data_IF_008427516179
#
_entry.id   IF_008427516179
#
_cell.length_a   1.000
_cell.length_b   1.000
_cell.length_c   1.000
_cell.angle_alpha   90.00
_cell.angle_beta   90.00
_cell.angle_gamma   90.00
#
_symmetry.space_group_name_H-M   'P 1'
#
loop_
_entity.id
_entity.type
_entity.pdbx_description
1 polymer ?
#
# COMPACT_ATOMS: atom_id res chain seq x y z
N UNK A 1 -6.83 -78.50 -31.41
CA UNK A 1 -6.65 -78.76 -33.41
C UNK A 1 -7.07 -77.88 -33.87
N UNK A 2 -5.97 -76.74 -34.85
CA UNK A 2 -6.41 -75.86 -35.66
C UNK A 2 -6.95 -76.62 -36.80
N UNK A 3 -7.73 -75.36 -37.67
CA UNK A 3 -7.97 -75.42 -39.04
C UNK A 3 -8.55 -73.66 -38.96
N UNK A 4 -8.37 -72.90 -38.98
CA UNK A 4 -8.48 -72.42 -40.82
C UNK A 4 -9.24 -71.89 -41.45
N UNK A 5 -9.49 -70.68 -41.61
CA UNK A 5 -9.24 -69.77 -42.80
C UNK A 5 -9.96 -68.72 -43.78
N UNK A 6 -9.28 -67.70 -43.97
CA UNK A 6 -9.56 -66.50 -44.38
C UNK A 6 -10.71 -66.19 -44.96
N UNK A 7 -11.23 -64.88 -44.66
CA UNK A 7 -10.19 -63.83 -45.50
C UNK A 7 -11.26 -63.02 -46.91
N UNK A 8 -10.98 -61.93 -46.93
CA UNK A 8 -10.84 -60.64 -47.79
C UNK A 8 -12.44 -60.34 -48.53
N UNK A 9 -12.84 -59.61 -48.84
CA UNK A 9 -13.48 -58.34 -50.20
C UNK A 9 -13.34 -57.30 -49.94
N UNK A 10 -13.09 -56.43 -50.94
CA UNK A 10 -13.11 -55.04 -50.33
C UNK A 10 -14.54 -54.43 -51.67
N UNK A 11 -14.99 -53.43 -50.87
CA UNK A 11 -15.74 -52.51 -51.67
C UNK A 11 -16.02 -51.46 -51.04
N UNK A 12 -15.23 -49.84 -50.98
CA UNK A 12 -14.85 -48.49 -52.32
C UNK A 12 -16.37 -47.69 -52.06
N UNK A 13 -16.10 -46.74 -51.99
CA UNK A 13 -16.42 -45.31 -52.42
C UNK A 13 -17.00 -44.62 -50.95
N UNK A 14 -16.66 -43.86 -50.51
CA UNK A 14 -17.46 -42.57 -49.76
C UNK A 14 -17.79 -41.75 -51.10
N UNK A 15 -19.13 -41.49 -50.94
CA UNK A 15 -19.27 -40.05 -51.15
C UNK A 15 -19.86 -38.93 -49.99
N UNK A 16 -19.54 -37.69 -50.05
CA UNK A 16 -19.28 -36.87 -48.84
C UNK A 16 -21.02 -36.36 -48.92
N UNK A 17 -21.01 -35.90 -47.62
CA UNK A 17 -21.74 -34.42 -47.17
C UNK A 17 -23.73 -35.02 -47.40
N UNK A 18 -23.81 -34.58 -45.50
CA UNK A 18 -24.89 -33.73 -45.68
C UNK A 18 -25.07 -34.72 -44.00
N UNK A 19 -24.59 -33.81 -42.78
CA UNK A 19 -24.85 -32.65 -42.10
C UNK A 19 -25.85 -32.99 -40.59
N UNK A 20 -25.38 -32.43 -39.35
CA UNK A 20 -26.06 -31.91 -38.69
C UNK A 20 -26.75 -33.08 -37.66
N UNK A 21 -26.14 -33.87 -36.56
CA UNK A 21 -26.20 -33.86 -35.52
C UNK A 21 -25.71 -33.38 -34.31
N UNK A 22 -25.70 -32.41 -33.77
CA UNK A 22 -25.34 -32.02 -32.13
C UNK A 22 -25.44 -33.33 -31.08
N UNK A 23 -24.35 -33.29 -30.74
CA UNK A 23 -24.10 -34.25 -29.58
C UNK A 23 -22.99 -33.17 -28.79
N UNK A 24 -22.98 -32.71 -27.90
CA UNK A 24 -23.16 -32.32 -26.13
C UNK A 24 -21.45 -32.91 -25.95
N UNK A 25 -20.67 -32.04 -25.53
CA UNK A 25 -19.42 -32.07 -24.32
C UNK A 25 -18.81 -30.91 -24.20
N UNK A 26 -19.87 -30.08 -23.64
CA UNK A 26 -19.46 -28.82 -22.76
C UNK A 26 -19.04 -29.25 -21.44
N UNK A 27 -17.56 -29.34 -21.74
CA UNK A 27 -16.74 -29.54 -20.63
C UNK A 27 -17.02 -28.29 -19.75
N UNK A 28 -17.96 -28.42 -18.79
CA UNK A 28 -17.90 -27.19 -17.51
C UNK A 28 -16.39 -27.11 -16.45
N UNK A 29 -15.30 -26.28 -17.41
CA UNK A 29 -13.91 -26.04 -16.47
C UNK A 29 -15.22 -25.29 -15.25
N UNK A 30 -15.20 -25.63 -13.99
CA UNK A 30 -15.65 -25.25 -13.11
C UNK A 30 -13.97 -24.16 -12.75
N UNK A 31 -13.91 -23.05 -13.45
CA UNK A 31 -12.48 -22.36 -12.88
C UNK A 31 -13.38 -21.55 -11.95
N UNK A 32 -12.73 -22.61 -10.22
CA UNK A 32 -13.36 -21.78 -9.47
C UNK A 32 -12.43 -20.19 -9.37
N UNK A 33 -13.04 -19.23 -9.11
CA UNK A 33 -12.95 -17.49 -9.35
C UNK A 33 -12.09 -18.30 -7.71
N UNK A 34 -10.79 -18.23 -7.54
CA UNK A 34 -10.11 -17.50 -6.07
C UNK A 34 -10.46 -16.44 -6.41
N UNK A 35 -11.83 -16.06 -5.64
CA UNK A 35 -11.66 -14.46 -5.42
C UNK A 35 -11.39 -14.12 -4.65
N UNK A 36 -9.87 -13.50 -4.94
CA UNK A 36 -8.34 -13.44 -3.92
C UNK A 36 -9.30 -11.75 -3.46
N UNK A 37 -9.65 -12.10 -2.19
CA UNK A 37 -10.18 -10.71 -1.36
C UNK A 37 -8.67 -10.26 -0.54
N UNK A 38 -7.63 -10.09 -2.17
CA UNK A 38 -6.58 -9.28 -1.54
C UNK A 38 -6.96 -7.73 -1.48
N UNK A 39 -7.33 -7.73 0.34
CA UNK A 39 -7.08 -6.12 0.18
C UNK A 39 -5.91 -5.53 -0.46
N UNK A 40 -5.45 -4.35 -1.03
CA UNK A 40 -4.67 -3.90 -1.24
C UNK A 40 -3.60 -3.43 0.05
N UNK A 41 -2.51 -3.82 -0.38
CA UNK A 41 -1.48 -3.57 1.13
C UNK A 41 -1.54 -2.05 1.67
N UNK A 42 -1.87 -1.69 2.62
CA UNK A 42 -1.92 -0.09 2.73
C UNK A 42 -0.58 0.14 3.40
N UNK A 43 0.20 0.34 2.17
CA UNK A 43 1.77 0.83 2.28
C UNK A 43 1.61 2.38 2.38
N UNK A 44 1.01 3.31 2.35
CA UNK A 44 0.96 4.79 2.46
C UNK A 44 0.91 5.36 3.65
N UNK A 45 1.34 6.23 4.43
CA UNK A 45 1.25 6.84 5.13
C UNK A 45 1.25 8.32 5.28
N UNK A 46 -0.10 9.18 5.16
CA UNK A 46 0.06 10.20 5.26
C UNK A 46 -0.51 10.82 6.56
N UNK A 47 0.72 12.28 7.03
CA UNK A 47 0.93 12.86 8.11
C UNK A 47 0.61 13.50 8.01
N UNK A 48 -0.53 14.75 8.82
CA UNK A 48 -1.01 16.00 8.69
C UNK A 48 -0.98 16.67 9.68
N UNK A 49 0.09 17.68 9.68
CA UNK A 49 0.16 18.27 10.97
C UNK A 49 -0.22 19.92 10.99
N UNK A 50 -0.28 20.92 12.00
CA UNK A 50 -0.42 22.06 11.90
C UNK A 50 0.36 22.60 12.85
N UNK A 51 1.04 23.91 11.75
CA UNK A 51 1.90 24.86 12.87
C UNK A 51 0.96 26.59 12.58
N UNK A 52 2.16 27.75 13.01
CA UNK A 52 1.02 28.83 12.75
C UNK A 52 2.09 29.99 11.99
N UNK A 53 1.41 30.54 10.96
CA UNK A 53 2.08 31.18 10.08
C UNK A 53 2.52 32.27 10.91
N UNK A 54 4.10 33.09 10.57
CA UNK A 54 4.64 33.62 10.68
C UNK A 54 5.66 33.62 11.79
N UNK A 55 5.02 32.41 12.59
CA UNK A 55 6.24 32.20 13.65
C UNK A 55 7.43 31.95 13.51
N UNK A 56 8.55 31.37 12.15
CA UNK A 56 9.35 30.55 11.99
C UNK A 56 9.39 29.27 12.18
N UNK A 57 8.55 28.78 12.85
CA UNK A 57 8.45 26.98 12.88
C UNK A 57 7.95 26.63 11.69
N UNK A 58 8.98 25.13 12.11
CA UNK A 58 8.81 24.46 10.65
C UNK A 58 8.68 22.82 10.73
N UNK A 59 7.69 21.76 10.57
CA UNK A 59 7.66 20.40 11.04
C UNK A 59 9.26 20.05 9.82
N UNK A 60 10.26 19.29 10.75
CA UNK A 60 11.40 18.40 10.34
C UNK A 60 10.53 17.08 10.70
N UNK A 61 10.83 15.82 10.38
CA UNK A 61 11.50 14.28 10.43
C UNK A 61 12.44 13.80 10.75
N UNK A 62 12.27 12.44 11.75
CA UNK A 62 13.23 11.72 11.15
C UNK A 62 12.45 10.23 11.41
N UNK A 63 12.86 9.27 10.52
CA UNK A 63 11.88 7.70 10.23
C UNK A 63 13.65 7.15 10.98
N UNK A 64 12.81 5.70 11.32
CA UNK A 64 13.68 4.83 12.25
C UNK A 64 12.85 3.43 12.10
N UNK A 65 13.41 2.31 11.56
CA UNK A 65 14.42 2.25 10.39
C UNK A 65 14.34 3.35 9.12
N UNK A 66 15.80 3.89 8.88
CA UNK A 66 16.18 5.02 7.70
C UNK A 66 15.53 4.48 6.49
N UNK A 67 15.40 2.98 6.39
CA UNK A 67 14.80 2.41 5.05
C UNK A 67 14.03 1.56 4.90
N UNK A 68 12.91 1.65 6.21
CA UNK A 68 11.49 1.55 5.83
C UNK A 68 10.72 2.36 5.38
N UNK A 69 10.59 3.67 5.77
CA UNK A 69 9.36 4.84 5.19
C UNK A 69 10.72 5.22 4.05
N UNK A 70 10.09 5.54 2.85
CA UNK A 70 10.54 6.77 1.98
C UNK A 70 9.90 7.81 1.64
N UNK A 71 10.03 8.96 2.42
CA UNK A 71 9.21 10.28 1.30
C UNK A 71 8.87 10.25 0.32
N UNK A 72 7.39 10.46 -0.36
CA UNK A 72 6.88 10.48 -1.97
C UNK A 72 6.13 11.67 -1.77
N UNK A 73 5.94 12.34 -0.96
CA UNK A 73 5.51 13.89 -1.22
C UNK A 73 5.56 14.60 0.21
N UNK A 74 5.29 15.91 0.29
CA UNK A 74 4.99 17.04 0.91
C UNK A 74 4.39 18.17 0.64
N UNK A 75 2.96 18.33 1.04
CA UNK A 75 2.42 19.67 0.72
C UNK A 75 2.57 20.57 1.69
N UNK A 76 2.87 21.80 1.60
CA UNK A 76 2.34 22.97 2.92
C UNK A 76 0.90 23.76 2.54
N UNK A 77 -0.03 23.46 2.94
CA UNK A 77 -1.09 24.64 2.99
C UNK A 77 -1.10 25.90 4.01
N UNK A 78 -0.98 27.37 3.56
CA UNK A 78 -1.41 28.18 4.42
C UNK A 78 -2.46 28.64 4.73
N UNK A 79 -3.38 28.85 5.28
CA UNK A 79 -4.71 29.99 5.50
C UNK A 79 -4.34 31.19 5.20
N UNK A 80 -4.36 32.05 4.66
CA UNK A 80 -3.62 33.68 4.70
C UNK A 80 -5.45 34.36 4.96
N UNK A 81 -6.36 33.74 5.13
CA UNK A 81 -7.81 34.81 5.67
C UNK A 81 -7.31 35.60 6.81
N UNK A 82 -6.44 35.40 7.43
CA UNK A 82 -5.63 36.55 8.48
C UNK A 82 -4.78 35.93 8.52
N UNK A 83 -3.78 37.34 9.13
CA UNK A 83 -2.38 37.79 9.76
C UNK A 83 -2.39 36.61 10.61
N UNK A 84 -0.82 35.60 10.76
CA UNK A 84 -0.97 34.36 11.77
C UNK A 84 -1.71 33.46 11.34
N UNK A 85 -2.30 32.93 10.48
CA UNK A 85 -3.56 32.21 10.06
C UNK A 85 -2.65 30.25 10.46
N UNK A 86 -3.38 29.45 10.08
CA UNK A 86 -2.72 27.64 10.30
C UNK A 86 -1.79 27.68 9.25
N UNK A 87 -1.06 27.09 9.06
CA UNK A 87 -0.20 26.26 8.34
C UNK A 87 -0.38 24.67 8.08
N UNK A 88 -0.73 24.17 7.62
CA UNK A 88 -0.75 22.76 7.48
C UNK A 88 0.39 22.13 6.60
N UNK A 89 0.82 21.01 7.00
CA UNK A 89 2.00 20.72 6.47
C UNK A 89 1.57 18.84 6.32
N UNK A 90 1.34 18.43 5.22
CA UNK A 90 0.79 17.24 4.68
C UNK A 90 2.48 16.75 4.01
N UNK A 91 3.25 15.36 4.70
CA UNK A 91 3.74 14.36 4.42
C UNK A 91 3.37 12.97 4.40
N UNK A 92 3.91 12.36 3.03
CA UNK A 92 3.55 11.01 2.53
C UNK A 92 4.81 10.43 2.45
N UNK A 93 4.29 9.46 3.21
CA UNK A 93 5.50 8.17 3.00
C UNK A 93 4.78 6.64 2.17
N UNK A 94 6.06 5.80 2.01
CA UNK A 94 6.15 4.84 1.08
C UNK A 94 6.25 3.65 2.07
N UNK A 95 6.14 2.75 2.73
CA UNK A 95 6.27 1.57 3.30
C UNK A 95 7.48 0.82 2.43
N UNK A 96 8.35 1.04 2.26
CA UNK A 96 9.94 0.31 0.99
C UNK A 96 10.11 -1.44 1.44
N UNK A 97 9.54 -1.63 3.13
CA UNK A 97 9.89 -3.14 3.70
C UNK A 97 9.86 -3.28 4.74
N UNK A 98 8.75 -4.72 5.29
CA UNK A 98 8.76 -4.85 6.49
C UNK A 98 9.89 -4.86 7.53
N UNK A 99 9.21 -5.20 8.40
CA UNK A 99 10.27 -4.86 9.77
C UNK A 99 10.39 -5.93 10.19
N UNK A 100 9.56 -7.42 10.30
CA UNK A 100 9.39 -8.58 10.95
C UNK A 100 8.35 -8.12 12.21
N UNK A 101 9.00 -8.00 13.20
CA UNK A 101 8.22 -8.43 14.46
C UNK A 101 8.78 -6.69 15.00
N UNK A 102 9.94 -6.30 14.78
CA UNK A 102 10.11 -4.88 15.21
C UNK A 102 9.22 -3.75 14.77
N UNK A 103 9.45 -2.54 15.43
CA UNK A 103 8.62 -1.56 15.54
C UNK A 103 9.29 -0.35 14.41
N UNK A 104 8.47 0.23 13.42
CA UNK A 104 9.24 1.45 12.61
C UNK A 104 7.98 2.66 13.00
N UNK A 105 9.31 3.73 13.32
CA UNK A 105 8.75 4.88 13.98
C UNK A 105 8.76 6.40 12.88
N UNK A 106 7.70 7.25 12.66
CA UNK A 106 8.48 8.85 11.94
C UNK A 106 8.00 9.42 13.48
N UNK A 107 9.26 10.46 13.32
CA UNK A 107 9.26 11.24 14.51
C UNK A 107 9.50 12.75 13.66
N UNK A 108 8.23 13.39 14.19
CA UNK A 108 8.46 15.04 13.26
C UNK A 108 8.68 15.70 15.17
N UNK A 109 9.27 16.90 14.40
CA UNK A 109 9.68 18.17 15.21
C UNK A 109 9.37 19.42 15.08
N UNK A 110 8.71 19.98 15.43
CA UNK A 110 8.43 21.93 15.42
C UNK A 110 9.34 22.33 15.91
N UNK A 111 10.43 23.15 14.94
CA UNK A 111 11.06 23.28 15.17
C UNK A 111 11.54 25.05 14.59
N UNK A 112 12.61 25.85 14.88
CA UNK A 112 13.27 27.21 14.24
C UNK A 112 14.44 26.48 13.68
N UNK A 113 14.43 26.37 12.23
CA UNK A 113 16.02 25.74 11.82
C UNK A 113 17.41 26.82 11.68
N UNK A 114 16.98 27.40 12.59
CA UNK A 114 17.84 28.38 12.64
C UNK A 114 18.86 28.63 14.28
N UNK A 115 17.39 28.26 15.33
CA UNK A 115 17.85 28.51 16.25
C UNK A 115 18.53 26.91 16.85
N UNK A 116 19.03 26.69 17.80
CA UNK A 116 19.91 25.66 18.27
C UNK A 116 18.85 24.82 19.44
N UNK A 117 18.93 23.97 19.23
CA UNK A 117 18.34 22.88 20.04
C UNK A 117 17.99 23.24 21.63
N UNK A 118 19.08 23.78 22.15
CA UNK A 118 19.33 24.51 23.66
C UNK A 118 18.61 25.63 23.59
N UNK A 119 18.57 26.38 22.52
CA UNK A 119 18.12 27.86 22.55
C UNK A 119 16.02 27.45 22.38
N UNK A 120 15.30 26.70 21.54
CA UNK A 120 14.28 26.49 21.26
C UNK A 120 13.53 25.97 22.18
N UNK A 121 13.42 26.60 23.53
CA UNK A 121 12.75 26.22 24.47
C UNK A 121 11.01 25.70 24.13
N UNK A 122 10.50 25.58 23.04
CA UNK A 122 9.08 25.87 22.54
C UNK A 122 8.77 24.50 21.05
N UNK A 123 10.28 23.55 21.26
CA UNK A 123 10.16 22.35 20.15
C UNK A 123 9.05 21.27 20.60
N UNK A 124 7.68 21.30 19.58
CA UNK A 124 7.20 20.07 19.65
C UNK A 124 7.53 18.66 19.52
N UNK A 125 7.23 17.68 20.20
CA UNK A 125 7.53 16.42 19.11
C UNK A 125 6.32 15.36 19.36
N UNK A 126 6.21 14.95 17.91
CA UNK A 126 5.31 13.52 18.09
C UNK A 126 5.93 13.02 16.95
N UNK A 127 5.24 11.54 17.36
CA UNK A 127 5.72 10.43 17.16
C UNK A 127 5.02 9.84 16.79
N UNK A 128 4.63 8.91 15.70
CA UNK A 128 4.15 7.44 15.22
C UNK A 128 5.10 6.57 15.30
N UNK A 129 4.67 5.56 15.82
CA UNK A 129 4.67 4.00 15.77
C UNK A 129 3.99 3.43 14.82
N UNK A 130 4.16 2.47 13.73
CA UNK A 130 4.51 1.56 12.85
C UNK A 130 4.76 0.44 12.82
N UNK A 131 3.58 -0.84 13.42
CA UNK A 131 3.54 -2.26 12.66
C UNK A 131 3.84 -2.00 11.28
N UNK A 132 4.85 -2.99 10.50
CA UNK A 132 5.09 -2.97 8.91
C UNK A 132 5.47 -4.57 8.67
N UNK A 133 4.26 -5.33 8.01
CA UNK A 133 4.35 -6.31 7.61
C UNK A 133 5.35 -6.61 6.64
N UNK A 134 5.78 -8.16 6.08
CA UNK A 134 6.42 -8.12 4.89
C UNK A 134 6.07 -8.16 3.18
N UNK A 135 4.58 -8.18 3.27
CA UNK A 135 3.62 -7.71 2.64
C UNK A 135 3.57 -6.14 2.30
N UNK A 136 4.51 -5.39 2.92
CA UNK A 136 4.59 -3.98 2.91
C UNK A 136 3.02 -3.30 3.70
N UNK A 137 2.42 -4.00 4.19
CA UNK A 137 1.34 -3.67 4.91
C UNK A 137 1.60 -2.29 6.50
N UNK A 138 0.87 -1.49 6.69
CA UNK A 138 1.11 -0.92 7.45
C UNK A 138 -0.12 -0.59 8.81
N UNK A 139 0.11 -0.31 9.94
CA UNK A 139 -0.41 -0.46 11.11
C UNK A 139 -0.38 0.31 12.13
N UNK A 140 -0.96 1.64 12.44
CA UNK A 140 -0.12 2.02 13.48
C UNK A 140 -0.51 1.60 14.63
N UNK A 141 0.48 1.61 15.52
CA UNK A 141 0.40 0.75 16.78
C UNK A 141 0.32 2.13 18.21
N UNK A 142 0.79 3.17 18.29
CA UNK A 142 0.37 4.27 18.87
C UNK A 142 1.30 5.46 18.53
N UNK A 143 0.46 6.25 19.50
CA UNK A 143 0.91 7.87 18.82
C UNK A 143 1.25 8.17 19.81
N UNK A 144 2.69 8.89 20.30
CA UNK A 144 3.57 10.15 21.08
C UNK A 144 3.51 11.27 21.23
N UNK A 145 3.02 12.58 21.85
CA UNK A 145 2.70 13.83 21.29
C UNK A 145 1.05 14.51 21.32
N UNK A 146 1.06 15.26 22.24
CA UNK A 146 -0.32 16.40 22.55
C UNK A 146 -1.34 16.51 21.20
N UNK A 147 -2.35 16.19 21.29
CA UNK A 147 -3.10 16.56 19.95
C UNK A 147 -2.97 15.71 19.03
N UNK A 148 -1.61 14.93 19.18
CA UNK A 148 -1.46 14.71 17.65
C UNK A 148 -2.66 13.66 16.81
N UNK A 149 -2.75 14.40 15.86
CA UNK A 149 -3.73 13.77 15.05
C UNK A 149 -3.36 12.32 13.78
N UNK A 150 -4.40 11.33 13.55
CA UNK A 150 -3.78 9.81 12.83
C UNK A 150 -3.82 9.93 12.10
N UNK A 151 -2.80 9.41 11.63
CA UNK A 151 -2.29 9.26 10.24
C UNK A 151 -3.46 8.56 9.33
N UNK A 152 -3.32 8.76 7.85
CA UNK A 152 -4.09 8.47 6.96
C UNK A 152 -3.42 7.03 6.16
N UNK A 153 -3.77 6.11 6.54
CA UNK A 153 -3.33 4.46 6.06
C UNK A 153 -3.61 4.06 5.08
N UNK A 154 -3.45 4.15 3.36
CA UNK A 154 -4.10 3.46 2.48
C UNK A 154 -3.24 2.32 1.48
#
# INVERSE_FOLDING_TARGET
>A
MSVKTNGIERAAALPRLLMAAALCALALVAAAALSSCGGQAKSTVAVTLESQAGTGYQWTYVASPDDVFKETGHETKADNSKAGGTVTDTFTFQAQKGTGSDDASITFLLERPWLSAEEDEGTQTVQYVFKVGDDKNVTLSYTNGENAPDPVIS
#
